data_IF_628593980413
#
_entry.id   IF_628593980413
#
_cell.length_a   1.000
_cell.length_b   1.000
_cell.length_c   1.000
_cell.angle_alpha   90.00
_cell.angle_beta   90.00
_cell.angle_gamma   90.00
#
_symmetry.space_group_name_H-M   'P 1'
#
loop_
_entity.id
_entity.type
_entity.pdbx_description
1 polymer ?
#
# COMPACT_ATOMS: atom_id res chain seq x y z
N UNK A 1 -1.68 -20.95 -32.47
CA UNK A 1 -2.05 -19.51 -31.31
C UNK A 1 -0.17 -19.03 -31.42
N UNK A 2 -0.11 -17.64 -31.56
CA UNK A 2 1.22 -17.22 -31.39
C UNK A 2 1.80 -17.65 -30.20
N UNK A 3 2.81 -18.37 -29.63
CA UNK A 3 3.26 -18.43 -28.43
C UNK A 3 3.56 -16.90 -27.44
N UNK A 4 3.84 -16.20 -28.13
CA UNK A 4 4.24 -14.63 -27.40
C UNK A 4 2.70 -13.54 -27.87
N UNK A 5 2.12 -13.82 -28.24
CA UNK A 5 0.73 -12.79 -28.18
C UNK A 5 0.21 -12.66 -27.06
N UNK A 6 0.42 -11.55 -26.90
CA UNK A 6 -0.47 -10.71 -25.74
C UNK A 6 -1.28 -9.84 -25.89
N UNK A 7 -2.29 -9.61 -24.99
CA UNK A 7 -3.18 -8.45 -25.50
C UNK A 7 -3.01 -6.98 -24.44
N UNK A 8 -2.35 -7.49 -23.02
CA UNK A 8 -2.34 -6.36 -22.07
C UNK A 8 -0.66 -6.69 -21.21
N UNK A 9 -0.66 -5.60 -20.98
CA UNK A 9 0.87 -5.40 -19.60
C UNK A 9 0.64 -4.98 -18.41
N UNK A 10 0.43 -5.55 -17.42
CA UNK A 10 0.02 -4.83 -16.50
C UNK A 10 1.58 -5.05 -16.07
N UNK A 11 1.85 -3.34 -15.33
CA UNK A 11 3.14 -3.06 -15.15
C UNK A 11 2.61 -2.54 -13.45
N UNK A 12 3.61 -3.31 -12.35
CA UNK A 12 3.39 -3.01 -11.19
C UNK A 12 4.61 -1.89 -10.68
N UNK A 13 4.86 -0.71 -9.94
CA UNK A 13 5.69 0.02 -9.64
C UNK A 13 5.42 0.60 -8.27
N UNK A 14 6.37 0.93 -7.51
CA UNK A 14 7.64 -0.15 -7.55
C UNK A 14 7.20 -1.60 -7.47
N UNK A 15 8.18 -2.65 -7.28
CA UNK A 15 8.09 -4.16 -7.02
C UNK A 15 7.42 -4.38 -5.91
N UNK A 16 6.59 -5.09 -5.50
CA UNK A 16 6.28 -5.46 -3.76
C UNK A 16 5.50 -7.13 -4.21
N UNK A 17 6.45 -7.57 -2.78
CA UNK A 17 6.23 -9.26 -2.85
C UNK A 17 4.64 -9.56 -2.80
N UNK A 18 3.82 -9.07 -2.06
CA UNK A 18 2.51 -9.24 -1.94
C UNK A 18 1.59 -9.02 -3.19
N UNK A 19 2.22 -8.21 -3.80
CA UNK A 19 1.15 -7.93 -5.11
C UNK A 19 2.04 -8.73 -6.46
N UNK A 20 3.00 -9.10 -6.35
CA UNK A 20 3.61 -10.30 -7.10
C UNK A 20 2.57 -11.44 -6.98
N UNK A 21 2.59 -11.73 -5.37
CA UNK A 21 1.81 -13.14 -5.13
C UNK A 21 0.55 -13.10 -6.01
N UNK A 22 -0.50 -12.08 -5.50
CA UNK A 22 -1.94 -11.64 -5.90
C UNK A 22 -1.82 -11.56 -7.66
N UNK A 23 -1.05 -11.44 -8.13
CA UNK A 23 -0.98 -11.56 -9.73
C UNK A 23 -0.76 -12.58 -9.77
N UNK A 24 0.09 -13.76 -9.56
CA UNK A 24 0.61 -14.93 -10.07
C UNK A 24 -0.54 -15.68 -9.67
N UNK A 25 -1.49 -15.98 -7.99
CA UNK A 25 -2.53 -16.74 -7.70
C UNK A 25 -3.54 -16.61 -8.82
N UNK A 26 -3.78 -15.07 -9.26
CA UNK A 26 -4.89 -14.68 -10.30
C UNK A 26 -4.67 -15.05 -11.53
N UNK A 27 -3.27 -15.47 -11.71
CA UNK A 27 -3.59 -16.06 -13.48
C UNK A 27 -3.73 -17.72 -13.14
N UNK A 28 -2.79 -17.95 -12.21
CA UNK A 28 -3.30 -19.67 -11.76
C UNK A 28 -4.33 -20.23 -11.74
N UNK A 29 -5.43 -19.14 -10.95
CA UNK A 29 -6.91 -19.59 -10.66
C UNK A 29 -7.77 -18.95 -11.82
N UNK A 30 -7.22 -19.26 -13.10
CA UNK A 30 -8.32 -18.92 -14.58
C UNK A 30 -7.70 -19.84 -15.70
N UNK A 31 -8.80 -19.47 -16.24
CA UNK A 31 -8.67 -20.69 -17.66
C UNK A 31 -8.89 -19.31 -18.72
N UNK A 32 -9.02 -17.63 -18.36
CA UNK A 32 -9.45 -16.89 -19.49
C UNK A 32 -8.10 -16.25 -19.66
N UNK A 33 -6.83 -16.21 -19.29
CA UNK A 33 -5.92 -15.56 -19.16
C UNK A 33 -4.75 -16.68 -18.78
N UNK A 34 -3.46 -16.21 -19.75
CA UNK A 34 -1.96 -17.03 -19.48
C UNK A 34 -1.26 -15.71 -19.37
N UNK A 35 -0.42 -16.20 -18.45
CA UNK A 35 1.04 -15.29 -18.50
C UNK A 35 1.86 -15.57 -19.81
N UNK A 36 2.43 -14.42 -20.54
CA UNK A 36 2.95 -14.50 -21.33
C UNK A 36 4.18 -14.81 -21.66
N UNK A 37 4.95 -13.52 -20.80
CA UNK A 37 5.81 -12.90 -20.02
C UNK A 37 6.04 -12.50 -19.16
N UNK A 38 7.07 -12.66 -18.01
CA UNK A 38 7.39 -11.58 -16.80
C UNK A 38 8.68 -10.96 -17.28
N UNK A 39 8.79 -9.43 -17.08
CA UNK A 39 10.06 -8.65 -17.36
C UNK A 39 10.27 -8.10 -15.53
N UNK A 40 11.51 -8.31 -15.14
CA UNK A 40 11.71 -7.35 -13.78
C UNK A 40 12.48 -6.27 -14.73
N UNK A 41 12.47 -5.06 -14.18
CA UNK A 41 12.85 -3.77 -14.39
C UNK A 41 13.65 -2.80 -12.65
N UNK A 42 14.28 -2.37 -13.34
CA UNK A 42 14.77 -1.52 -11.77
C UNK A 42 13.98 -0.48 -11.10
N UNK A 43 12.79 -0.23 -11.79
CA UNK A 43 11.47 0.38 -11.17
C UNK A 43 10.99 -0.62 -10.65
N UNK A 44 10.31 -1.73 -11.20
CA UNK A 44 9.04 -2.86 -11.15
C UNK A 44 9.27 -4.39 -11.74
N UNK A 45 7.66 -3.61 -12.45
CA UNK A 45 7.87 -5.49 -12.90
C UNK A 45 6.75 -5.45 -14.09
N UNK A 46 6.83 -6.06 -14.82
CA UNK A 46 5.82 -5.85 -16.04
C UNK A 46 5.55 -7.43 -16.81
N UNK A 47 3.84 -7.96 -16.20
CA UNK A 47 3.54 -8.87 -16.83
C UNK A 47 2.70 -9.30 -17.99
N UNK A 48 2.89 -9.91 -19.00
CA UNK A 48 2.32 -9.46 -20.26
C UNK A 48 1.53 -10.53 -20.51
N UNK A 49 0.25 -9.86 -20.67
CA UNK A 49 -0.95 -11.10 -20.29
C UNK A 49 -1.60 -11.16 -21.60
N UNK A 50 -2.12 -12.21 -21.86
CA UNK A 50 -2.92 -12.96 -23.08
C UNK A 50 -4.55 -12.10 -23.64
N UNK A 51 -5.31 -11.73 -22.22
CA UNK A 51 -6.22 -10.85 -22.61
C UNK A 51 -6.51 -9.73 -21.73
N UNK A 52 -6.93 -8.82 -22.81
CA UNK A 52 -6.78 -7.43 -21.92
C UNK A 52 -8.48 -7.73 -21.04
N UNK A 53 -9.60 -8.00 -21.15
CA UNK A 53 -10.39 -8.50 -19.77
C UNK A 53 -10.05 -8.77 -19.10
N UNK A 54 -9.30 -9.68 -18.62
CA UNK A 54 -8.68 -10.56 -17.28
C UNK A 54 -7.88 -9.48 -16.97
N UNK A 55 -7.00 -8.92 -17.70
CA UNK A 55 -5.94 -7.74 -16.99
C UNK A 55 -6.52 -6.42 -16.69
N UNK A 56 -7.44 -6.11 -16.89
CA UNK A 56 -8.55 -4.74 -16.38
C UNK A 56 -9.06 -5.18 -15.49
N UNK A 57 -9.69 -6.68 -15.64
CA UNK A 57 -9.73 -7.04 -14.19
C UNK A 57 -9.15 -7.24 -12.86
N UNK A 58 -7.93 -7.68 -13.22
CA UNK A 58 -7.00 -8.27 -12.29
C UNK A 58 -6.45 -6.53 -11.89
N UNK A 59 -6.53 -5.29 -12.75
CA UNK A 59 -5.81 -3.99 -12.39
C UNK A 59 -6.83 -3.85 -11.40
N UNK A 60 -8.10 -3.57 -11.58
CA UNK A 60 -8.64 -2.98 -10.35
C UNK A 60 -8.72 -3.88 -9.25
N UNK A 61 -8.67 -5.11 -9.22
CA UNK A 61 -8.76 -5.79 -7.90
C UNK A 61 -7.39 -5.63 -7.16
N UNK A 62 -6.08 -5.36 -7.86
CA UNK A 62 -5.29 -4.69 -6.94
C UNK A 62 -5.18 -3.37 -6.31
N UNK A 63 -6.25 -2.48 -7.14
CA UNK A 63 -6.43 -1.29 -6.09
C UNK A 63 -7.63 -1.44 -5.27
N UNK A 64 -8.32 -2.07 -5.27
CA UNK A 64 -9.19 -2.76 -4.29
C UNK A 64 -8.80 -3.27 -3.00
N UNK A 65 -7.53 -4.36 -3.22
CA UNK A 65 -7.34 -4.88 -2.48
C UNK A 65 -5.80 -3.93 -1.42
N UNK A 66 -4.97 -3.68 -2.08
CA UNK A 66 -3.92 -2.96 -1.77
C UNK A 66 -3.88 -1.01 -2.25
N UNK A 67 -4.82 -0.55 -2.13
CA UNK A 67 -5.17 0.50 -2.51
C UNK A 67 -3.94 1.18 -3.63
N UNK A 68 -3.80 2.37 -3.87
CA UNK A 68 -3.19 3.03 -4.61
C UNK A 68 -3.59 3.31 -6.17
N UNK A 69 -3.14 3.96 -7.52
CA UNK A 69 -3.66 4.04 -8.18
C UNK A 69 -3.42 3.08 -9.40
N UNK A 70 -4.32 3.42 -10.19
CA UNK A 70 -4.21 2.82 -11.41
C UNK A 70 -4.15 3.47 -12.75
N UNK A 71 -3.24 3.59 -13.82
CA UNK A 71 -3.57 4.34 -14.98
C UNK A 71 -3.63 3.53 -15.65
N UNK A 72 -4.54 3.43 -17.19
CA UNK A 72 -5.10 2.59 -18.41
C UNK A 72 -4.76 3.30 -19.28
N UNK A 73 -3.63 3.13 -20.21
CA UNK A 73 -3.67 3.07 -21.42
C UNK A 73 -3.52 2.22 -22.90
N UNK A 74 -3.86 2.46 -23.91
CA UNK A 74 -4.34 1.92 -25.08
C UNK A 74 -3.31 2.59 -26.47
N UNK A 75 -2.69 1.23 -27.07
CA UNK A 75 -2.40 1.89 -28.51
C UNK A 75 -2.86 0.75 -29.07
N UNK A 76 -3.04 1.18 -30.77
CA UNK A 76 -3.37 0.46 -31.86
C UNK A 76 -1.83 -0.40 -32.33
N UNK A 77 -2.26 -1.95 -32.39
CA UNK A 77 -0.99 -2.66 -32.44
C UNK A 77 -1.27 -3.18 -34.62
N UNK A 78 -2.13 -3.22 -35.03
CA UNK A 78 -2.50 -3.08 -36.10
C UNK A 78 -4.08 -3.58 -36.50
N UNK A 79 -4.43 -4.14 -37.45
CA UNK A 79 -5.53 -4.87 -37.63
C UNK A 79 -5.68 -6.18 -38.41
N UNK A 80 -6.58 -6.85 -37.29
CA UNK A 80 -6.83 -8.44 -37.54
C UNK A 80 -7.30 -8.57 -38.97
N UNK A 81 -6.36 -9.18 -39.81
CA UNK A 81 -7.28 -9.40 -41.38
C UNK A 81 -8.16 -10.51 -41.30
N UNK A 82 -7.97 -11.64 -40.47
CA UNK A 82 -8.98 -12.29 -40.35
C UNK A 82 -10.52 -11.98 -39.96
N UNK A 83 -10.71 -11.13 -38.82
CA UNK A 83 -11.36 -10.19 -37.72
C UNK A 83 -11.93 -8.90 -38.15
N UNK A 84 -11.11 -8.55 -39.09
CA UNK A 84 -11.50 -7.21 -39.56
C UNK A 84 -11.38 -5.80 -38.62
N UNK A 85 -10.92 -6.42 -37.25
CA UNK A 85 -11.53 -5.59 -36.47
C UNK A 85 -9.06 -4.68 -35.80
N UNK A 86 -9.46 -3.56 -35.03
CA UNK A 86 -7.80 -3.09 -34.57
C UNK A 86 -8.15 -4.17 -33.96
N UNK A 87 -6.65 -4.35 -33.31
CA UNK A 87 -5.76 -4.97 -32.55
C UNK A 87 -5.43 -4.22 -31.75
N UNK A 88 -5.56 -3.78 -30.24
CA UNK A 88 -5.16 -2.99 -29.04
C UNK A 88 -3.75 -3.30 -28.57
N UNK A 89 -3.12 -3.07 -27.97
CA UNK A 89 -2.42 -3.62 -26.96
C UNK A 89 -2.50 -2.60 -25.84
N UNK A 90 -2.51 -2.74 -24.67
CA UNK A 90 -3.53 -1.94 -23.42
C UNK A 90 -2.13 -2.06 -22.33
N UNK A 91 -2.02 -1.28 -21.73
CA UNK A 91 -1.37 -1.06 -20.64
C UNK A 91 -1.94 -1.05 -19.41
N UNK A 92 -1.56 -1.36 -18.45
CA UNK A 92 -2.29 -1.06 -17.21
C UNK A 92 -0.96 -0.97 -15.36
N UNK A 93 -0.95 0.49 -15.59
CA UNK A 93 -0.12 0.71 -14.91
C UNK A 93 -0.58 0.84 -13.29
N UNK A 94 0.15 0.39 -12.49
CA UNK A 94 -0.40 0.42 -11.40
C UNK A 94 0.35 0.62 -10.49
N UNK A 95 0.52 1.82 -9.38
CA UNK A 95 1.62 1.99 -8.43
C UNK A 95 1.00 1.86 -6.97
N UNK A 96 2.08 1.27 -6.65
CA UNK A 96 1.68 0.87 -5.19
C UNK A 96 1.76 1.45 -4.51
N UNK A 97 0.81 1.98 -3.30
CA UNK A 97 0.77 3.36 -2.49
C UNK A 97 2.38 3.03 -1.49
N UNK A 98 2.65 4.53 -1.33
CA UNK A 98 3.63 4.79 -0.29
C UNK A 98 3.16 4.10 0.95
N UNK A 99 2.42 3.37 1.90
CA UNK A 99 1.54 3.55 2.85
C UNK A 99 0.98 2.41 2.66
N UNK A 100 1.11 1.50 3.77
CA UNK A 100 0.16 0.17 4.26
C UNK A 100 -1.01 -0.10 5.55
N UNK A 101 -1.51 -0.64 5.29
CA UNK A 101 -2.31 -0.72 7.21
C UNK A 101 -1.39 -1.09 7.57
N UNK A 102 -1.41 -0.22 8.41
CA UNK A 102 -0.61 -0.56 10.48
C UNK A 102 0.34 0.73 10.72
N UNK A 103 0.78 1.13 9.05
CA UNK A 103 1.90 2.16 9.15
C UNK A 103 1.17 3.72 9.76
N UNK A 104 2.02 4.33 10.47
CA UNK A 104 1.61 5.55 11.47
C UNK A 104 2.19 6.65 10.67
N UNK A 105 1.24 8.06 10.17
CA UNK A 105 1.66 8.80 9.30
C UNK A 105 0.99 10.26 10.44
N UNK A 106 1.65 11.22 9.74
CA UNK A 106 1.17 12.35 10.05
C UNK A 106 0.90 13.20 9.02
N UNK A 107 -0.27 14.27 9.30
CA UNK A 107 -0.59 15.69 8.34
C UNK A 107 -1.55 16.43 8.95
N UNK A 108 -0.63 17.80 9.02
CA UNK A 108 -1.43 18.53 9.82
C UNK A 108 -1.32 18.78 11.12
N UNK A 109 -0.78 18.00 12.12
CA UNK A 109 -0.68 17.62 13.22
C UNK A 109 -1.19 16.63 13.56
N UNK A 110 -2.15 15.78 12.68
CA UNK A 110 -2.96 15.00 13.21
C UNK A 110 -1.64 13.34 13.01
N UNK A 111 -1.79 12.33 13.88
CA UNK A 111 -1.32 11.39 13.71
C UNK A 111 -2.49 10.17 13.77
N UNK A 112 -2.41 9.19 12.50
CA UNK A 112 -2.77 8.72 12.40
C UNK A 112 -2.40 7.29 11.91
N UNK A 113 -2.82 6.29 12.66
CA UNK A 113 -3.06 4.83 12.39
C UNK A 113 -3.49 4.14 11.39
N UNK A 114 -2.57 3.79 10.17
CA UNK A 114 -3.50 3.34 9.34
C UNK A 114 -4.83 2.21 8.87
N UNK A 115 -5.55 2.39 8.76
CA UNK A 115 -7.01 1.09 8.98
C UNK A 115 -7.07 0.14 7.37
N UNK A 116 -7.25 1.71 6.48
CA UNK A 116 -7.03 1.46 5.18
C UNK A 116 -6.97 2.08 4.37
N UNK A 117 -6.08 1.42 3.13
CA UNK A 117 -5.36 2.68 1.95
C UNK A 117 -6.21 2.78 0.84
N UNK A 118 -7.33 3.29 0.38
CA UNK A 118 -8.19 3.70 -0.62
C UNK A 118 -7.78 3.50 -2.21
N UNK A 119 -8.80 3.32 -2.91
CA UNK A 119 -8.55 3.64 -4.24
C UNK A 119 -8.21 5.57 -4.55
N UNK A 120 -7.27 5.88 -5.31
CA UNK A 120 -6.83 7.11 -5.45
C UNK A 120 -5.78 7.28 -4.16
N UNK A 121 -5.43 8.41 -3.92
CA UNK A 121 -4.43 8.72 -2.98
C UNK A 121 -5.37 9.28 -1.68
N UNK A 122 -6.38 8.17 -1.19
CA UNK A 122 -7.26 8.41 0.19
C UNK A 122 -6.74 7.70 0.69
N UNK A 123 -6.45 7.86 2.36
CA UNK A 123 -6.34 7.21 3.40
C UNK A 123 -7.17 7.39 4.60
N UNK A 124 -7.38 5.86 5.00
CA UNK A 124 -8.26 5.60 6.68
C UNK A 124 -7.50 5.37 7.35
N UNK A 125 -7.10 6.17 8.68
CA UNK A 125 -6.96 5.47 9.62
C UNK A 125 -7.48 6.31 11.32
N UNK A 126 -7.03 5.51 12.17
CA UNK A 126 -7.34 6.08 13.56
C UNK A 126 -6.62 6.95 14.35
N UNK A 127 -6.44 8.50 14.66
CA UNK A 127 -6.32 9.36 15.25
C UNK A 127 -5.80 8.70 16.59
N UNK A 128 -4.30 8.64 17.08
CA UNK A 128 -3.64 8.40 18.06
C UNK A 128 -4.22 9.01 18.91
N UNK A 129 -4.53 10.34 19.33
CA UNK A 129 -5.18 11.19 20.18
C UNK A 129 -6.49 11.05 20.34
N UNK A 130 -6.90 11.37 19.61
CA UNK A 130 -8.82 11.28 20.04
C UNK A 130 -9.31 9.87 19.41
N UNK A 131 -9.09 9.08 19.20
CA UNK A 131 -9.34 7.60 18.86
C UNK A 131 -10.23 7.42 17.71
N UNK A 132 -10.58 8.34 17.32
CA UNK A 132 -11.65 8.42 16.35
C UNK A 132 -11.29 8.06 14.67
N UNK A 133 -11.74 7.54 13.72
CA UNK A 133 -11.65 7.73 12.16
C UNK A 133 -11.33 8.69 11.61
N UNK A 134 -10.26 8.87 10.83
CA UNK A 134 -10.13 10.09 10.23
C UNK A 134 -9.75 9.82 8.66
N UNK A 135 -10.42 10.65 8.19
CA UNK A 135 -9.60 10.42 6.34
C UNK A 135 -8.81 11.01 5.99
N UNK A 136 -7.77 10.82 5.21
CA UNK A 136 -6.55 12.19 4.59
C UNK A 136 -6.64 11.54 3.24
N UNK A 137 -6.15 12.97 2.45
CA UNK A 137 -5.49 13.37 0.89
C UNK A 137 -4.00 12.96 1.16
N UNK A 138 -3.37 11.98 0.74
CA UNK A 138 -2.16 11.59 0.20
C UNK A 138 -1.95 12.58 -0.61
N UNK A 139 -2.82 13.06 -1.42
CA UNK A 139 -2.04 14.34 -2.27
C UNK A 139 -1.48 15.55 -0.99
N UNK A 140 -1.77 15.97 -0.42
CA UNK A 140 -1.89 17.23 0.70
C UNK A 140 -0.36 16.63 1.34
N UNK A 141 0.84 15.73 1.30
CA UNK A 141 1.44 15.21 2.10
C UNK A 141 1.10 14.82 3.00
N UNK A 142 1.90 13.46 2.67
CA UNK A 142 1.64 12.59 4.26
C UNK A 142 3.00 11.52 4.86
N UNK A 143 3.67 12.16 6.37
CA UNK A 143 4.99 12.09 6.44
C UNK A 143 4.96 10.35 6.96
N UNK A 144 5.51 9.57 6.67
CA UNK A 144 5.64 7.98 7.34
C UNK A 144 6.54 8.05 8.53
N UNK A 145 5.77 8.22 9.63
CA UNK A 145 6.55 7.98 10.73
C UNK A 145 7.11 6.59 11.40
N UNK A 146 8.16 6.85 11.89
CA UNK A 146 8.78 5.61 12.42
C UNK A 146 8.51 4.98 13.87
N UNK A 147 8.01 3.74 13.40
CA UNK A 147 7.65 2.86 15.08
C UNK A 147 8.73 2.11 15.62
N UNK A 148 8.64 2.32 16.87
CA UNK A 148 9.38 1.84 17.78
C UNK A 148 8.65 0.91 18.72
N UNK A 149 9.48 -0.58 19.09
CA UNK A 149 9.19 -0.90 20.03
C UNK A 149 10.20 -0.91 21.31
N UNK A 150 9.49 -0.06 22.37
CA UNK A 150 9.77 0.59 23.62
C UNK A 150 8.84 -0.45 24.42
N UNK A 151 9.66 -0.12 26.24
CA UNK A 151 8.96 -0.48 27.10
C UNK A 151 8.30 0.96 27.87
N UNK A 152 7.62 0.48 28.82
CA UNK A 152 7.03 1.41 29.75
C UNK A 152 7.78 1.74 30.73
N UNK A 153 7.97 3.04 31.20
CA UNK A 153 8.90 3.40 32.45
C UNK A 153 7.99 3.20 33.59
N UNK A 154 7.14 4.14 33.62
CA UNK A 154 6.30 4.81 34.75
C UNK A 154 4.72 4.54 33.99
N UNK A 155 3.68 4.19 35.15
CA UNK A 155 2.46 4.57 34.97
C UNK A 155 1.65 5.45 35.69
N UNK A 156 2.40 5.81 37.24
CA UNK A 156 1.58 6.74 37.37
C UNK A 156 2.90 7.47 38.44
N UNK A 157 3.08 8.95 38.43
CA UNK A 157 1.92 9.79 38.00
C UNK A 157 0.99 9.64 36.77
N UNK A 158 2.25 9.59 35.78
CA UNK A 158 1.60 9.71 34.16
C UNK A 158 2.31 8.73 33.60
N UNK A 159 1.55 8.03 32.65
CA UNK A 159 2.27 6.99 31.64
C UNK A 159 3.67 7.12 31.00
N UNK A 160 4.50 6.78 30.78
CA UNK A 160 6.18 7.36 30.14
C UNK A 160 6.49 6.17 29.49
N UNK A 161 6.85 5.95 28.15
CA UNK A 161 8.08 5.15 27.71
C UNK A 161 9.24 5.97 27.84
N UNK A 162 10.41 4.99 27.34
CA UNK A 162 11.73 5.05 27.15
C UNK A 162 11.37 5.51 25.12
N UNK A 163 12.09 6.51 25.41
CA UNK A 163 12.55 7.11 23.86
C UNK A 163 14.02 6.13 23.71
N UNK A 164 13.85 4.93 22.56
CA UNK A 164 14.83 4.23 21.78
C UNK A 164 16.45 5.49 21.31
N UNK A 165 16.19 6.27 20.88
CA UNK A 165 17.32 6.99 20.27
C UNK A 165 18.25 7.75 21.61
N UNK A 166 17.54 8.42 22.47
CA UNK A 166 18.13 9.16 23.69
C UNK A 166 17.97 8.50 25.15
N UNK A 167 17.43 7.52 25.29
CA UNK A 167 16.86 6.82 26.44
C UNK A 167 16.60 7.66 27.39
N UNK A 168 15.86 8.70 27.08
CA UNK A 168 14.88 9.25 28.13
C UNK A 168 13.34 9.02 28.48
N UNK A 169 13.18 9.69 28.98
CA UNK A 169 11.20 8.87 29.76
C UNK A 169 10.72 9.99 28.90
N UNK A 170 9.11 9.70 28.44
CA UNK A 170 8.21 11.05 28.19
C UNK A 170 6.77 10.08 28.08
N UNK A 171 6.74 11.16 28.63
CA UNK A 171 5.07 10.63 28.53
C UNK A 171 4.30 10.59 27.13
N UNK A 172 3.24 9.87 27.66
CA UNK A 172 2.56 9.41 26.67
C UNK A 172 1.58 10.56 26.28
N UNK A 173 0.79 10.72 25.36
CA UNK A 173 -0.49 11.80 24.95
C UNK A 173 -1.85 11.14 25.32
N UNK A 174 -1.63 9.65 24.92
CA UNK A 174 -2.61 8.72 24.26
C UNK A 174 -2.82 7.56 25.49
N UNK A 175 -2.95 7.51 26.74
CA UNK A 175 -2.40 6.30 27.55
C UNK A 175 -3.77 5.21 27.51
N UNK A 176 -2.62 4.01 27.25
CA UNK A 176 -4.16 2.90 26.92
C UNK A 176 -3.01 1.65 27.90
N UNK A 177 -2.42 1.74 28.78
CA UNK A 177 -1.33 0.49 29.47
C UNK A 177 -1.37 -0.02 30.50
N UNK A 178 -1.24 -0.40 31.18
CA UNK A 178 -1.43 -0.49 32.50
C UNK A 178 -0.66 -1.23 33.68
N UNK A 179 0.50 -1.25 33.32
CA UNK A 179 2.02 -2.12 33.53
C UNK A 179 3.42 -1.48 33.11
N UNK A 180 4.30 -0.89 34.41
CA UNK A 180 5.33 -0.56 33.64
C UNK A 180 5.94 -1.89 33.51
N UNK A 181 7.01 -2.20 32.37
CA UNK A 181 8.02 -2.86 31.61
C UNK A 181 7.46 -3.45 30.48
N UNK A 182 5.47 -2.98 30.54
CA UNK A 182 5.51 -3.71 29.19
C UNK A 182 6.05 -3.32 27.91
N UNK A 183 6.30 -4.46 27.25
CA UNK A 183 6.73 -3.73 25.36
C UNK A 183 5.76 -3.53 24.91
N UNK A 184 5.80 -2.22 24.44
CA UNK A 184 4.81 -1.43 23.63
C UNK A 184 4.95 -0.61 22.13
N UNK A 185 4.25 -0.58 21.21
CA UNK A 185 4.84 0.01 19.97
C UNK A 185 4.40 1.13 20.30
N UNK A 186 5.58 2.72 20.14
CA UNK A 186 5.25 4.08 19.91
C UNK A 186 5.96 4.42 18.71
N UNK A 187 5.01 5.80 18.48
CA UNK A 187 5.66 6.62 17.64
C UNK A 187 6.40 7.79 18.47
N UNK A 188 7.41 8.67 18.23
CA UNK A 188 7.61 9.77 18.50
C UNK A 188 7.01 10.86 17.71
N UNK A 189 7.00 12.00 17.90
CA UNK A 189 6.71 12.97 16.87
C UNK A 189 6.57 14.60 17.55
N UNK A 190 7.36 15.65 17.31
CA UNK A 190 7.44 16.89 17.88
C UNK A 190 7.35 16.65 19.49
N UNK A 191 8.20 15.89 20.16
CA UNK A 191 8.97 16.03 21.57
C UNK A 191 7.80 14.91 22.31
N UNK A 192 6.93 14.06 21.77
CA UNK A 192 5.75 13.25 22.50
C UNK A 192 5.89 12.09 21.95
N UNK A 193 5.92 10.98 22.88
CA UNK A 193 5.16 9.85 22.02
C UNK A 193 3.59 9.74 22.47
N UNK A 194 3.40 8.13 21.19
CA UNK A 194 2.40 8.13 20.89
C UNK A 194 2.20 6.84 20.82
N UNK A 195 1.17 5.83 21.47
CA UNK A 195 1.27 4.18 21.70
C UNK A 195 0.53 4.44 20.49
N UNK A 196 0.86 2.88 20.05
CA UNK A 196 0.07 2.51 18.42
C UNK A 196 -0.51 0.88 19.20
N UNK A 197 -1.63 0.58 18.56
CA UNK A 197 -2.77 -0.14 18.62
C UNK A 197 -2.81 -1.35 17.73
#
# INVERSE_FOLDING_TARGET
MHRNYYEAIIQVRPRKREVEGFIASGLENTSKARLVKKKILKEGVDYYISSWKFAQSLGNKLAKRFGGTVVLSKKIFGISRKKRRVVYRSTILYRVPPFTRGDVVAQGGRILQITYVGKGKRVVGENLLSGKKEGVDAKKGLEKLKTYKTRVSAVYPELEVINPEDYQSIVVSNPKVKYVNEKVLTVFYNGRAYLVG
#
